data_IF_965712938905
#
_entry.id   IF_965712938905
#
_cell.length_a   1.000
_cell.length_b   1.000
_cell.length_c   1.000
_cell.angle_alpha   90.00
_cell.angle_beta   90.00
_cell.angle_gamma   90.00
#
_symmetry.space_group_name_H-M   'P 1'
#
loop_
_entity.id
_entity.type
_entity.pdbx_description
1 polymer ?
#
# COMPACT_ATOMS: atom_id res chain seq x y z
N UNK A 1 -23.80 16.30 3.66
CA UNK A 1 -23.64 14.73 2.87
C UNK A 1 -22.01 14.78 2.72
N UNK A 2 -21.62 15.10 2.01
CA UNK A 2 -20.01 14.65 1.23
C UNK A 2 -19.29 15.14 2.49
N UNK A 3 -18.92 15.64 3.49
CA UNK A 3 -18.28 15.34 4.68
C UNK A 3 -18.22 14.54 5.68
N UNK A 4 -19.47 13.99 5.61
CA UNK A 4 -20.21 13.11 6.89
C UNK A 4 -19.40 11.57 5.86
N UNK A 5 -20.00 11.49 4.44
CA UNK A 5 -18.72 10.24 3.98
C UNK A 5 -17.46 9.88 3.82
N UNK A 6 -16.88 11.71 4.16
CA UNK A 6 -15.53 12.04 4.59
C UNK A 6 -14.82 11.36 5.90
N UNK A 7 -15.70 12.25 6.74
CA UNK A 7 -15.58 11.66 8.44
C UNK A 7 -15.79 10.18 8.33
N UNK A 8 -16.49 9.27 7.40
CA UNK A 8 -16.51 8.04 8.05
C UNK A 8 -15.14 6.99 7.60
N UNK A 9 -14.93 7.94 6.57
CA UNK A 9 -13.73 7.34 5.34
C UNK A 9 -12.66 7.23 6.18
N UNK A 10 -12.55 8.10 7.21
CA UNK A 10 -11.19 8.77 8.23
C UNK A 10 -11.46 7.58 9.32
N UNK A 11 -12.09 7.47 9.60
CA UNK A 11 -12.61 6.76 10.74
C UNK A 11 -12.08 5.13 10.49
N UNK A 12 -12.41 4.63 9.31
CA UNK A 12 -12.18 3.34 9.24
C UNK A 12 -10.69 3.44 8.30
N UNK A 13 -10.00 3.78 8.07
CA UNK A 13 -8.68 4.36 8.16
C UNK A 13 -7.63 5.04 9.16
N UNK A 14 -8.49 5.31 10.00
CA UNK A 14 -7.42 5.41 11.42
C UNK A 14 -7.64 3.74 12.51
N UNK A 15 -8.18 2.71 11.61
CA UNK A 15 -7.84 1.61 12.55
C UNK A 15 -6.28 1.23 13.07
N UNK A 16 -5.78 0.63 13.66
CA UNK A 16 -4.41 0.10 13.87
C UNK A 16 -4.24 -1.29 12.82
N UNK A 17 -5.02 -2.05 12.46
CA UNK A 17 -5.11 -2.34 11.11
C UNK A 17 -4.59 -2.05 9.62
N UNK A 18 -5.14 -1.17 9.18
CA UNK A 18 -5.01 -0.33 8.02
C UNK A 18 -4.08 0.39 8.25
N UNK A 19 -3.43 0.83 9.26
CA UNK A 19 -2.01 1.77 9.77
C UNK A 19 -1.01 0.72 9.63
N UNK A 20 -1.21 -0.46 10.09
CA UNK A 20 -0.17 -1.64 10.26
C UNK A 20 0.22 -2.49 8.75
N UNK A 21 -0.63 -2.88 8.21
CA UNK A 21 -0.68 -3.07 6.77
C UNK A 21 0.26 -1.60 6.06
N UNK A 22 -0.86 -0.49 5.54
CA UNK A 22 -0.14 0.72 4.99
C UNK A 22 1.16 0.84 5.07
N UNK A 23 1.88 0.88 6.34
CA UNK A 23 3.16 0.87 6.81
C UNK A 23 4.06 0.03 6.08
N UNK A 24 3.50 -1.23 6.39
CA UNK A 24 4.17 -2.42 6.00
C UNK A 24 4.97 -2.74 4.61
N UNK A 25 2.97 -1.88 3.72
CA UNK A 25 3.21 -2.07 2.33
C UNK A 25 3.96 -1.38 1.63
N UNK A 26 4.60 -0.31 2.55
CA UNK A 26 5.66 1.08 2.11
C UNK A 26 6.67 0.53 2.03
N UNK A 27 7.42 -0.44 3.24
CA UNK A 27 8.72 -1.17 3.28
C UNK A 27 8.86 -2.00 2.26
N UNK A 28 7.49 -2.76 2.05
CA UNK A 28 7.83 -3.96 0.61
C UNK A 28 7.44 -3.47 -0.51
N UNK A 29 7.29 -2.06 -0.48
CA UNK A 29 7.11 -1.35 -1.72
C UNK A 29 8.77 -0.91 -2.11
N UNK A 30 8.79 -0.35 -1.11
CA UNK A 30 10.84 0.18 -0.79
C UNK A 30 11.58 -0.96 -1.06
N UNK A 31 11.23 -2.35 -0.75
CA UNK A 31 12.22 -3.18 -1.14
C UNK A 31 12.40 -4.01 -2.83
N UNK A 32 10.77 -4.00 -3.19
CA UNK A 32 10.56 -4.46 -4.87
C UNK A 32 11.29 -3.25 -5.33
N UNK A 33 10.71 -2.07 -4.94
CA UNK A 33 11.20 -1.30 -6.25
C UNK A 33 12.77 -0.71 -5.86
N UNK A 34 13.76 -1.34 -4.74
CA UNK A 34 15.00 -1.55 -5.04
C UNK A 34 15.62 -2.70 -5.87
N UNK A 35 14.94 -3.50 -6.40
CA UNK A 35 15.38 -4.54 -6.96
C UNK A 35 15.25 -3.96 -8.57
N UNK A 36 16.55 -4.01 -9.28
CA UNK A 36 16.69 -4.02 -10.42
C UNK A 36 15.68 -4.82 -11.55
N UNK A 37 14.39 -4.54 -12.25
CA UNK A 37 13.99 -4.82 -13.58
C UNK A 37 12.10 -5.40 -12.84
N UNK A 38 11.96 -5.06 -11.84
CA UNK A 38 11.18 -4.95 -10.95
C UNK A 38 10.22 -3.65 -10.60
N UNK A 39 9.37 -3.44 -11.26
CA UNK A 39 8.75 -2.01 -11.41
C UNK A 39 7.49 -2.22 -10.15
N UNK A 40 7.02 -1.02 -9.33
CA UNK A 40 5.87 -0.90 -8.76
C UNK A 40 4.86 -1.51 -9.02
N UNK A 41 4.48 -1.37 -10.57
CA UNK A 41 3.24 -2.17 -10.84
C UNK A 41 3.29 -4.13 -10.33
N UNK A 42 4.27 -4.76 -10.99
CA UNK A 42 4.75 -5.70 -10.33
C UNK A 42 4.60 -6.11 -8.82
N UNK A 43 5.18 -5.43 -8.19
CA UNK A 43 5.48 -5.63 -6.54
C UNK A 43 3.58 -5.27 -6.30
N UNK A 44 2.44 -4.45 -6.87
CA UNK A 44 1.50 -4.39 -6.67
C UNK A 44 0.79 -6.41 -7.22
N UNK A 45 1.22 -6.33 -8.34
CA UNK A 45 0.41 -7.55 -9.41
C UNK A 45 0.54 -9.13 -7.97
N UNK A 46 2.16 -9.08 -7.54
CA UNK A 46 2.79 -9.90 -6.89
C UNK A 46 1.89 -10.46 -5.28
N UNK A 47 1.86 -8.77 -4.95
CA UNK A 47 0.83 -8.98 -3.61
C UNK A 47 -0.67 -8.98 -3.72
N UNK A 48 -1.53 -8.73 -4.73
CA UNK A 48 -2.92 -8.97 -5.11
C UNK A 48 -3.38 -9.71 -4.39
N UNK A 49 -2.78 -11.19 -4.70
CA UNK A 49 -3.54 -12.45 -4.11
C UNK A 49 -3.81 -12.53 -2.47
N UNK A 50 -2.67 -11.89 -2.09
CA UNK A 50 -2.70 -11.40 -0.45
C UNK A 50 -3.98 -10.38 0.06
N UNK A 51 -4.24 -9.77 -1.19
CA UNK A 51 -4.63 -8.48 -0.53
C UNK A 51 -6.58 -8.57 -0.66
N UNK A 52 -6.57 -10.11 -1.72
CA UNK A 52 -8.04 -10.65 -1.61
C UNK A 52 -8.82 -11.00 -0.45
N UNK A 53 -8.09 -11.34 0.82
CA UNK A 53 -8.29 -11.89 1.48
C UNK A 53 -8.77 -11.30 2.66
N UNK A 54 -8.24 -9.49 2.50
CA UNK A 54 -8.14 -8.47 3.27
C UNK A 54 -9.23 -7.68 3.38
N UNK A 55 -9.38 -6.86 4.69
CA UNK A 55 -10.76 -5.70 4.53
C UNK A 55 -10.56 -5.07 3.69
N UNK A 56 -11.31 -4.26 2.01
CA UNK A 56 -11.76 -3.40 1.39
C UNK A 56 -10.73 -1.97 1.59
N UNK A 57 -10.75 -1.66 2.73
CA UNK A 57 -9.87 -0.61 3.20
C UNK A 57 -8.00 -1.02 3.33
N UNK A 58 -8.06 -1.57 4.22
CA UNK A 58 -7.02 -1.96 4.12
C UNK A 58 -6.01 -2.70 3.03
N UNK A 59 -6.75 -3.28 2.30
CA UNK A 59 -6.01 -4.00 0.89
C UNK A 59 -5.80 -2.97 0.03
N UNK A 60 -6.96 -2.05 -0.17
CA UNK A 60 -6.43 -0.31 -0.77
C UNK A 60 -5.16 0.13 -0.41
N UNK A 61 -5.25 0.27 1.11
CA UNK A 61 -3.97 1.04 1.54
C UNK A 61 -2.78 0.36 1.30
N UNK A 62 -2.86 -0.73 1.84
CA UNK A 62 -1.55 -1.92 1.49
C UNK A 62 -1.08 -1.65 -0.16
N UNK A 63 -1.90 -2.09 -1.44
CA UNK A 63 -1.57 -1.94 -2.24
C UNK A 63 -1.07 -0.19 -3.15
N UNK A 64 -1.80 0.30 -2.71
CA UNK A 64 -1.59 1.94 -2.75
C UNK A 64 0.04 2.08 -2.26
N UNK A 65 0.20 1.65 -0.83
CA UNK A 65 1.66 1.94 -0.18
C UNK A 65 2.62 0.81 -0.89
N UNK A 66 2.25 0.11 -1.50
CA UNK A 66 3.16 -0.60 -2.38
C UNK A 66 3.29 -0.21 -4.14
N UNK A 67 3.14 0.64 -4.47
CA UNK A 67 2.84 1.39 -5.30
C UNK A 67 3.80 2.50 -5.27
N UNK A 68 3.62 3.64 -4.37
CA UNK A 68 4.14 4.54 -3.44
C UNK A 68 5.54 4.21 -3.46
N UNK A 69 5.66 2.93 -2.20
CA UNK A 69 7.36 2.69 -1.84
C UNK A 69 8.13 1.92 -3.03
N UNK A 70 7.33 1.50 -3.97
CA UNK A 70 8.34 1.26 -5.25
C UNK A 70 8.79 2.29 -6.11
N UNK A 71 7.51 3.36 -6.21
CA UNK A 71 8.09 4.32 -7.44
C UNK A 71 9.58 5.07 -6.30
N UNK A 72 9.39 5.02 -5.23
CA UNK A 72 10.72 5.55 -4.27
C UNK A 72 11.81 4.59 -4.45
N UNK A 73 11.75 3.23 -4.48
CA UNK A 73 13.03 2.50 -4.32
C UNK A 73 14.02 2.65 -5.27
N UNK A 74 13.92 3.36 -6.13
CA UNK A 74 15.19 3.66 -7.06
C UNK A 74 16.06 4.65 -6.56
N UNK A 75 15.50 5.12 -5.52
CA UNK A 75 16.75 6.38 -4.50
C UNK A 75 17.32 5.61 -3.39
N UNK A 76 16.76 4.26 -3.36
CA UNK A 76 17.42 3.38 -1.96
C UNK A 76 18.64 2.72 -2.58
N UNK A 77 18.63 2.10 -4.31
CA UNK A 77 20.22 1.50 -4.90
C UNK A 77 20.94 2.31 -5.49
N UNK A 78 20.77 4.00 -5.86
CA UNK A 78 21.21 4.91 -6.38
C UNK A 78 22.46 5.63 -5.57
#
# INVERSE_FOLDING_TARGET
MLAQSLAAGLDQFLTPLTLTLTTLGVIFGLIVGALPGLGPLMGIVLMLPFAVDMPPVAAMGFLLAIGVGGSCGGSISA
#
